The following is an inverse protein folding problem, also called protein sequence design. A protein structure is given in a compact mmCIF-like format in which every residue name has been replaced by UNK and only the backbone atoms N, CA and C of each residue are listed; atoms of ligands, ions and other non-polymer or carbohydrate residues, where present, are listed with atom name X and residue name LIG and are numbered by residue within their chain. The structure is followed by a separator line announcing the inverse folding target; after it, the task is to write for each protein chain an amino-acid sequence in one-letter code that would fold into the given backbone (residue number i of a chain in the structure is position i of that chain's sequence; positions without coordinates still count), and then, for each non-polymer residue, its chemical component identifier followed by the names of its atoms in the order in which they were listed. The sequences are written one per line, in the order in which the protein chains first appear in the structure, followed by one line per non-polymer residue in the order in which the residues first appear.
data_IF_600275232917
#
_entry.id   IF_600275232917
#
_cell.length_a   1.000
_cell.length_b   1.000
_cell.length_c   1.000
_cell.angle_alpha   90.00
_cell.angle_beta   90.00
_cell.angle_gamma   90.00
#
_symmetry.space_group_name_H-M   'P 1'
#
loop_
_entity.id
_entity.type
_entity.pdbx_description
1 polymer ?
#
# COMPACT_ATOMS: atom_id res chain seq x y z
N UNK A 1 -11.43 -17.07 33.82
CA UNK A 1 -11.15 -18.91 33.69
C UNK A 1 -9.62 -18.41 33.14
N UNK A 2 -9.10 -17.99 32.31
CA UNK A 2 -7.78 -17.25 31.73
C UNK A 2 -7.09 -17.15 32.57
N UNK A 3 -7.13 -16.02 33.46
CA UNK A 3 -5.98 -15.26 34.32
C UNK A 3 -5.56 -16.47 35.02
N UNK A 4 -6.48 -17.40 35.93
CA UNK A 4 -6.18 -18.32 36.82
C UNK A 4 -5.23 -19.40 36.72
N UNK A 5 -5.26 -19.69 35.05
CA UNK A 5 -4.53 -21.05 34.25
C UNK A 5 -2.90 -20.63 33.70
N UNK A 6 -3.04 -19.36 33.86
CA UNK A 6 -1.71 -18.84 33.62
C UNK A 6 -0.22 -19.33 34.31
N UNK A 7 -0.25 -19.01 35.66
CA UNK A 7 0.60 -19.25 36.17
C UNK A 7 0.54 -20.89 36.27
N UNK A 8 -0.11 -21.83 36.27
CA UNK A 8 0.15 -23.47 35.76
C UNK A 8 1.00 -23.73 34.71
N UNK A 9 0.26 -22.87 33.36
CA UNK A 9 1.34 -23.04 32.27
C UNK A 9 2.34 -23.06 32.45
N UNK A 10 2.91 -22.02 32.89
CA UNK A 10 3.92 -21.65 33.52
C UNK A 10 5.01 -22.11 34.09
N UNK A 11 4.03 -22.37 34.77
CA UNK A 11 5.52 -23.63 35.82
C UNK A 11 5.45 -24.75 35.31
N UNK A 12 4.61 -25.24 34.17
CA UNK A 12 5.01 -26.28 33.35
C UNK A 12 5.84 -26.09 32.23
N UNK A 13 6.54 -24.81 32.07
CA UNK A 13 7.68 -24.74 31.23
C UNK A 13 7.27 -24.11 29.88
N UNK A 14 5.77 -23.94 30.10
CA UNK A 14 5.22 -23.05 28.67
C UNK A 14 5.22 -21.80 28.78
N UNK A 15 5.11 -20.58 27.05
CA UNK A 15 4.79 -19.42 27.37
C UNK A 15 3.35 -19.88 26.82
N UNK A 16 2.86 -18.37 27.62
CA UNK A 16 1.38 -18.26 26.92
C UNK A 16 0.75 -16.96 26.52
N UNK A 17 0.50 -17.17 25.12
CA UNK A 17 -0.01 -16.13 24.37
C UNK A 17 -1.92 -15.52 24.50
N UNK A 18 -1.40 -14.81 25.43
CA UNK A 18 -2.75 -14.19 25.57
C UNK A 18 -3.62 -13.42 24.20
N UNK A 19 -4.82 -13.88 24.11
CA UNK A 19 -5.46 -13.63 22.52
C UNK A 19 -6.92 -13.62 22.91
N UNK A 20 -6.72 -11.97 21.88
CA UNK A 20 -8.10 -11.86 21.97
C UNK A 20 -8.42 -11.65 19.89
N UNK A 21 -9.72 -11.70 19.55
CA UNK A 21 -10.19 -11.68 17.96
C UNK A 21 -11.69 -11.21 17.83
N UNK A 22 -11.62 -10.03 17.25
CA UNK A 22 -12.55 -9.37 17.28
C UNK A 22 -12.97 -9.88 15.23
N UNK A 23 -13.97 -10.56 15.03
CA UNK A 23 -14.46 -11.40 13.57
C UNK A 23 -15.21 -10.56 12.73
N UNK A 24 -15.98 -9.47 13.85
CA UNK A 24 -17.00 -8.77 12.40
C UNK A 24 -16.41 -7.11 12.68
N UNK A 25 -15.57 -6.69 13.30
CA UNK A 25 -14.81 -5.19 13.36
C UNK A 25 -13.43 -4.88 13.56
N UNK A 26 -13.02 -3.71 13.86
CA UNK A 26 -12.29 -3.22 14.26
C UNK A 26 -12.51 -2.36 15.44
N UNK A 27 -11.94 -2.86 16.50
CA UNK A 27 -12.88 -1.97 17.99
C UNK A 27 -12.38 -0.36 18.19
N UNK A 28 -12.47 0.32 18.50
CA UNK A 28 -11.68 1.80 19.00
C UNK A 28 -10.16 1.58 19.44
N UNK A 29 -9.27 2.70 19.36
CA UNK A 29 -8.02 2.60 19.90
C UNK A 29 -8.15 2.57 21.06
N UNK A 30 -9.00 2.86 22.13
CA UNK A 30 -9.07 3.01 23.70
C UNK A 30 -9.42 1.54 23.80
N UNK A 31 -10.47 0.68 23.62
CA UNK A 31 -10.65 -0.48 23.45
C UNK A 31 -9.31 -1.52 23.05
N UNK A 32 -8.78 -1.56 22.28
CA UNK A 32 -8.10 -2.29 21.78
C UNK A 32 -6.73 -1.82 22.54
N UNK A 33 -6.28 -1.00 23.28
CA UNK A 33 -5.02 -0.58 24.37
C UNK A 33 -6.01 -0.79 25.56
N UNK A 34 -6.95 -0.85 26.32
CA UNK A 34 -7.11 -1.76 27.47
C UNK A 34 -7.27 -3.20 27.35
N UNK A 35 -7.79 -4.09 26.09
CA UNK A 35 -7.41 -5.24 25.66
C UNK A 35 -6.10 -6.02 25.89
N UNK A 36 -4.93 -5.42 25.59
CA UNK A 36 -3.79 -5.48 25.36
C UNK A 36 -3.45 -5.62 27.01
N UNK A 37 -3.38 -4.27 27.50
CA UNK A 37 -2.80 -4.22 28.62
C UNK A 37 -3.49 -5.01 29.78
N UNK A 38 -5.06 -5.34 29.78
CA UNK A 38 -5.08 -6.60 30.44
C UNK A 38 -4.68 -8.45 30.34
N UNK A 39 -4.34 -7.79 28.91
CA UNK A 39 -3.87 -9.19 28.82
C UNK A 39 -2.37 -9.02 29.30
N UNK A 40 -1.45 -8.26 29.16
CA UNK A 40 -0.47 -8.15 30.11
C UNK A 40 -0.68 -8.56 31.73
N UNK A 41 -1.19 -7.50 32.10
CA UNK A 41 -1.59 -7.55 33.60
C UNK A 41 -2.04 -9.01 34.04
N UNK A 42 -2.81 -9.12 33.25
CA UNK A 42 -3.52 -11.34 33.69
C UNK A 42 -2.11 -11.79 33.73
N UNK A 43 -0.90 -11.30 33.29
CA UNK A 43 1.05 -12.34 32.87
C UNK A 43 0.96 -13.46 31.84
N UNK A 44 0.35 -12.90 30.87
CA UNK A 44 0.24 -13.10 29.28
C UNK A 44 2.04 -13.00 29.14
N UNK A 45 2.95 -14.29 28.45
CA UNK A 45 3.98 -13.98 27.82
C UNK A 45 4.19 -13.20 26.75
N UNK A 46 3.13 -13.04 25.90
CA UNK A 46 2.90 -12.27 24.35
C UNK A 46 1.58 -12.02 24.51
N UNK A 47 0.81 -11.11 23.89
CA UNK A 47 -0.47 -10.06 23.91
C UNK A 47 -0.63 -10.00 22.29
N UNK A 48 -1.88 -10.69 22.29
CA UNK A 48 -2.07 -11.09 20.88
C UNK A 48 -3.36 -10.67 20.51
N UNK A 49 -3.61 -9.50 19.26
CA UNK A 49 -4.74 -8.95 19.03
C UNK A 49 -5.17 -9.03 17.53
N UNK A 50 -6.47 -9.64 17.18
CA UNK A 50 -6.67 -9.68 15.82
C UNK A 50 -7.92 -9.24 15.24
N UNK A 51 -7.99 -7.85 14.44
CA UNK A 51 -9.53 -7.20 14.24
C UNK A 51 -9.88 -7.59 12.99
N UNK A 52 -10.91 -7.51 12.30
CA UNK A 52 -11.55 -7.80 11.22
C UNK A 52 -12.07 -6.28 10.72
N UNK A 53 -11.22 -5.59 9.48
CA UNK A 53 -11.52 -4.30 9.01
C UNK A 53 -12.74 -4.41 8.29
N UNK A 54 -13.40 -3.11 8.32
CA UNK A 54 -14.49 -2.90 7.37
C UNK A 54 -14.65 -2.33 5.75
N UNK A 55 -13.45 -1.00 6.23
CA UNK A 55 -13.05 -0.37 5.45
C UNK A 55 -11.14 -0.07 5.71
N UNK A 56 -10.90 0.39 4.21
CA UNK A 56 -9.23 0.99 4.11
C UNK A 56 -9.12 1.38 5.53
N UNK A 57 -9.45 2.40 6.03
CA UNK A 57 -9.35 3.50 7.18
C UNK A 57 -8.87 3.01 8.90
N UNK A 58 -9.84 1.49 8.85
CA UNK A 58 -9.78 0.43 9.63
C UNK A 58 -8.08 0.17 9.86
N UNK A 59 -7.77 -0.15 8.54
CA UNK A 59 -5.90 -0.93 8.74
C UNK A 59 -5.42 0.01 9.35
N UNK A 60 -5.18 0.98 8.24
CA UNK A 60 -4.48 2.27 9.05
C UNK A 60 -4.57 2.67 9.78
N UNK A 61 -5.85 2.81 10.55
CA UNK A 61 -5.45 3.04 12.35
C UNK A 61 -5.34 2.31 12.65
N UNK A 62 -5.84 1.06 12.85
CA UNK A 62 -5.12 -0.25 13.84
C UNK A 62 -3.45 -0.54 13.45
N UNK A 63 -3.45 -0.19 12.39
CA UNK A 63 -1.69 0.13 12.49
C UNK A 63 -0.92 0.63 12.96
N UNK A 64 -1.32 1.57 13.14
CA UNK A 64 -1.10 3.29 13.80
C UNK A 64 -0.62 2.84 15.35
N UNK A 65 -2.36 2.53 15.75
CA UNK A 65 -2.86 1.63 17.34
C UNK A 65 -1.24 0.71 17.88
N UNK A 66 -1.40 -0.02 16.64
CA UNK A 66 -0.31 -1.01 16.94
C UNK A 66 1.04 -0.58 17.26
N UNK A 67 1.52 0.55 16.53
CA UNK A 67 2.92 1.06 16.62
C UNK A 67 2.68 1.62 18.07
N UNK A 68 1.81 2.48 18.53
CA UNK A 68 2.00 3.30 19.95
C UNK A 68 2.14 1.83 20.38
N UNK A 69 1.51 0.78 20.68
CA UNK A 69 1.34 -0.83 21.74
C UNK A 69 3.02 -1.09 22.21
N UNK A 70 3.94 -0.54 21.36
CA UNK A 70 5.33 -0.86 21.00
C UNK A 70 5.88 -0.65 22.60
N UNK A 71 5.15 1.09 22.78
CA UNK A 71 5.65 1.77 24.04
C UNK A 71 4.83 1.33 25.27
N UNK A 72 3.75 0.70 24.93
CA UNK A 72 2.87 1.02 26.09
C UNK A 72 2.74 -0.73 26.57
N UNK A 73 2.95 -1.49 25.80
CA UNK A 73 3.48 -3.40 26.44
C UNK A 73 4.50 -3.74 26.42
N UNK A 74 4.93 -3.91 27.84
CA UNK A 74 6.75 -4.72 27.67
C UNK A 74 6.86 -6.03 27.27
N UNK A 75 5.52 -6.48 27.29
CA UNK A 75 6.02 -8.16 26.76
C UNK A 75 5.80 -7.91 24.88
N UNK A 76 6.35 -8.73 23.85
CA UNK A 76 5.89 -9.11 22.95
C UNK A 76 4.46 -8.92 22.51
N UNK A 77 4.31 -8.13 21.18
CA UNK A 77 2.85 -8.24 21.04
C UNK A 77 3.13 -8.63 19.43
N UNK A 78 1.75 -9.32 19.02
CA UNK A 78 1.73 -9.71 18.00
C UNK A 78 -0.05 -9.07 17.58
N UNK A 79 0.20 -8.70 16.81
CA UNK A 79 -1.04 -7.81 15.75
C UNK A 79 -1.52 -7.58 14.23
N UNK A 80 -2.71 -8.09 14.13
CA UNK A 80 -2.60 -8.74 12.55
C UNK A 80 -4.37 -7.79 12.46
N UNK A 81 -4.22 -7.25 10.99
CA UNK A 81 -5.62 -7.08 10.63
C UNK A 81 -5.92 -8.19 9.84
N UNK A 82 -7.46 -8.53 9.84
CA UNK A 82 -7.90 -9.81 9.26
C UNK A 82 -8.30 -9.90 7.41
N UNK A 83 -8.45 -10.71 6.36
CA UNK A 83 -9.39 -10.34 5.76
C UNK A 83 -8.63 -9.95 4.97
N UNK A 84 -8.73 -9.71 3.55
CA UNK A 84 -7.86 -8.86 2.28
C UNK A 84 -7.11 -7.43 2.70
N UNK A 85 -8.53 -6.95 2.84
CA UNK A 85 -7.72 -5.66 3.22
C UNK A 85 -6.87 -5.22 4.25
N UNK A 86 -6.98 -6.23 5.39
CA UNK A 86 -6.08 -6.41 6.46
C UNK A 86 -4.39 -7.18 6.05
N UNK A 87 -4.46 -7.42 4.95
CA UNK A 87 -2.89 -8.90 4.72
C UNK A 87 -1.74 -7.77 4.72
N UNK A 88 -1.92 -6.52 4.07
CA UNK A 88 -0.59 -5.69 4.42
C UNK A 88 -0.49 -5.21 5.89
N UNK A 89 -1.01 -5.24 6.97
CA UNK A 89 -0.02 -5.94 8.81
C UNK A 89 0.58 -7.00 8.73
N UNK A 90 0.03 -7.99 7.94
CA UNK A 90 0.99 -9.12 8.16
C UNK A 90 2.47 -8.97 7.89
N UNK A 91 3.05 -8.08 7.12
CA UNK A 91 4.12 -7.83 6.03
C UNK A 91 4.88 -6.51 7.19
N UNK A 92 4.24 -5.75 7.33
CA UNK A 92 4.56 -4.43 7.86
C UNK A 92 4.58 -4.32 9.31
N UNK A 93 5.68 -5.63 9.91
CA UNK A 93 6.31 -5.88 11.41
C UNK A 93 7.03 -4.99 11.85
N UNK A 94 7.73 -4.15 11.19
CA UNK A 94 8.76 -2.85 11.71
C UNK A 94 7.63 -1.81 12.15
N UNK A 95 6.68 -1.61 11.60
CA UNK A 95 6.16 -0.70 12.01
C UNK A 95 5.13 -0.90 12.94
N UNK A 96 4.19 -1.91 13.28
CA UNK A 96 3.41 -2.59 13.64
C UNK A 96 4.34 -3.09 15.27
N UNK A 97 5.10 -3.53 15.28
CA UNK A 97 5.99 -4.33 16.27
C UNK A 97 5.53 -5.71 16.80
N UNK A 98 4.78 -6.17 15.53
CA UNK A 98 3.99 -7.51 15.73
C UNK A 98 5.22 -8.65 15.68
N UNK A 99 5.40 -9.27 16.87
CA UNK A 99 6.70 -10.09 16.56
C UNK A 99 6.71 -11.48 16.13
N UNK A 100 5.53 -12.05 15.67
CA UNK A 100 4.85 -13.07 15.18
C UNK A 100 3.99 -12.41 13.90
N UNK A 101 3.75 -13.39 12.45
CA UNK A 101 3.20 -13.38 11.42
C UNK A 101 2.56 -14.76 10.84
N UNK A 102 1.06 -14.96 10.62
CA UNK A 102 1.02 -16.66 10.49
C UNK A 102 0.61 -16.33 8.62
N UNK A 103 1.29 -17.10 8.06
CA UNK A 103 1.40 -17.28 6.25
C UNK A 103 0.30 -18.84 6.13
N UNK A 104 0.49 -19.06 4.71
CA UNK A 104 0.05 -20.08 4.08
C UNK A 104 0.93 -21.28 4.14
N UNK A 105 0.86 -21.87 4.21
CA UNK A 105 1.89 -23.13 3.53
C UNK A 105 1.35 -23.93 2.36
N UNK A 106 0.45 -24.68 2.36
CA UNK A 106 -0.56 -25.64 1.94
C UNK A 106 -2.45 -25.18 1.66
N UNK A 107 -2.22 -25.03 2.85
CA UNK A 107 -3.92 -24.26 3.24
C UNK A 107 -4.02 -23.32 4.12
N UNK A 108 -4.50 -22.04 3.53
CA UNK A 108 -4.97 -20.84 4.27
C UNK A 108 -5.75 -21.37 5.29
N UNK A 109 -5.51 -20.94 6.94
CA UNK A 109 -6.25 -21.02 7.90
C UNK A 109 -6.84 -20.28 8.55
N UNK A 110 -6.90 -19.07 7.79
CA UNK A 110 -7.54 -17.76 8.47
C UNK A 110 -7.51 -16.86 7.17
N UNK A 111 -8.49 -15.87 6.82
CA UNK A 111 -8.67 -15.35 6.31
C UNK A 111 -7.55 -14.36 5.98
N UNK A 112 -7.29 -13.40 5.07
CA UNK A 112 -6.06 -12.89 4.52
C UNK A 112 -4.86 -13.37 4.77
N UNK A 113 -4.51 -14.22 4.88
CA UNK A 113 -3.32 -14.59 5.17
C UNK A 113 -2.48 -15.33 3.70
N UNK A 114 -1.28 -14.67 3.49
CA UNK A 114 -0.74 -15.01 2.12
C UNK A 114 0.41 -16.12 2.41
N UNK A 115 0.88 -16.42 0.84
CA UNK A 115 2.15 -17.65 0.95
C UNK A 115 3.10 -17.08 2.09
N UNK A 116 3.39 -18.39 2.37
CA UNK A 116 4.83 -18.33 3.31
C UNK A 116 5.87 -17.75 2.42
N UNK A 117 6.24 -17.99 1.43
CA UNK A 117 7.82 -17.65 0.25
C UNK A 117 7.43 -15.78 0.72
N UNK A 118 6.42 -15.26 0.11
CA UNK A 118 5.97 -13.87 -0.08
C UNK A 118 6.10 -13.08 0.86
N UNK A 119 5.70 -13.95 2.29
CA UNK A 119 5.31 -13.33 3.70
C UNK A 119 7.14 -13.23 4.10
N UNK A 120 7.73 -13.84 3.77
CA UNK A 120 9.06 -14.12 3.97
C UNK A 120 9.98 -12.87 3.64
N UNK A 121 9.82 -12.77 2.48
CA UNK A 121 10.46 -11.75 1.33
C UNK A 121 9.97 -10.37 1.64
N UNK A 122 8.90 -10.17 1.72
CA UNK A 122 8.08 -8.87 2.15
C UNK A 122 8.60 -8.62 3.87
N UNK A 123 8.49 -9.12 4.64
CA UNK A 123 8.56 -9.07 5.58
C UNK A 123 10.57 -8.83 5.94
N UNK A 124 11.32 -9.00 5.67
CA UNK A 124 13.06 -9.14 5.11
C UNK A 124 13.14 -7.94 4.40
N UNK A 125 12.19 -7.35 3.38
CA UNK A 125 12.26 -5.38 3.04
C UNK A 125 11.66 -4.99 3.67
N UNK A 126 10.50 -5.04 4.89
CA UNK A 126 10.21 -4.00 5.62
C UNK A 126 10.76 -4.17 6.85
N UNK A 127 11.81 -4.96 7.18
CA UNK A 127 12.88 -4.94 8.58
C UNK A 127 14.11 -3.63 7.54
N UNK A 128 14.35 -3.94 6.16
CA UNK A 128 15.41 -2.90 5.71
C UNK A 128 15.26 -3.36 4.26
N UNK A 129 15.69 -2.33 3.64
CA UNK A 129 15.98 -2.42 1.83
C UNK A 129 16.68 -0.83 1.64
N UNK A 130 18.00 -0.79 0.48
CA UNK A 130 18.18 0.14 -0.30
C UNK A 130 17.59 0.30 -1.66
N UNK A 131 17.23 1.46 -2.11
CA UNK A 131 16.59 1.55 -3.47
C UNK A 131 17.70 2.41 -3.92
N UNK A 132 17.83 2.06 -5.07
CA UNK A 132 18.46 2.40 -6.38
C UNK A 132 17.74 3.41 -7.20
N UNK A 133 17.52 4.66 -6.89
CA UNK A 133 16.99 5.25 -8.13
C UNK A 133 15.71 5.97 -7.29
N UNK A 134 14.57 5.24 -7.79
CA UNK A 134 12.96 6.01 -7.51
C UNK A 134 12.01 4.83 -8.38
N UNK A 135 11.21 4.45 -7.79
CA UNK A 135 10.21 3.37 -8.37
C UNK A 135 8.72 4.69 -9.01
N UNK A 136 8.78 4.71 -10.48
CA UNK A 136 8.03 5.33 -11.24
C UNK A 136 6.44 4.52 -11.20
N UNK A 137 5.68 5.08 -10.83
CA UNK A 137 4.18 4.01 -11.08
C UNK A 137 3.40 5.15 -12.03
N UNK A 138 2.94 4.71 -13.30
CA UNK A 138 2.25 4.72 -14.47
C UNK A 138 1.32 3.83 -14.77
N UNK A 139 0.03 4.69 -15.35
CA UNK A 139 -0.95 3.75 -16.02
C UNK A 139 -2.26 4.38 -16.10
N UNK A 140 -3.17 4.00 -16.72
CA UNK A 140 -4.46 4.75 -16.56
C UNK A 140 -5.32 4.80 -15.18
N UNK A 141 -6.04 5.86 -15.04
CA UNK A 141 -6.79 6.40 -13.92
C UNK A 141 -7.45 4.89 -13.69
N UNK A 142 -7.41 4.67 -12.28
CA UNK A 142 -8.38 3.69 -11.70
C UNK A 142 -7.72 2.45 -11.90
N UNK A 143 -6.57 2.13 -11.96
CA UNK A 143 -5.47 1.00 -12.10
C UNK A 143 -4.96 0.70 -10.72
N UNK A 144 -4.90 1.70 -9.81
CA UNK A 144 -5.36 1.61 -8.32
C UNK A 144 -3.46 2.17 -7.98
N UNK A 145 -2.43 3.09 -9.12
CA UNK A 145 -1.45 3.51 -8.50
C UNK A 145 -1.49 3.94 -7.28
N UNK A 146 -1.89 4.96 -6.78
CA UNK A 146 -2.11 5.56 -5.09
C UNK A 146 -2.63 4.41 -4.23
N UNK A 147 -3.33 3.64 -4.61
CA UNK A 147 -3.05 2.54 -3.25
C UNK A 147 -1.86 1.53 -3.70
N UNK A 148 -1.25 1.26 -4.37
CA UNK A 148 -0.01 0.01 -4.72
C UNK A 148 1.03 1.37 -4.01
N UNK A 149 1.28 2.54 -4.64
CA UNK A 149 2.69 3.32 -3.75
C UNK A 149 2.35 3.22 -2.71
N UNK A 150 1.08 3.89 -1.48
CA UNK A 150 1.11 3.84 0.16
C UNK A 150 1.37 2.04 0.13
N UNK A 151 1.07 1.41 -0.62
CA UNK A 151 1.29 -0.16 0.33
C UNK A 151 2.70 -1.11 -0.28
N UNK A 152 3.28 -0.22 -0.86
CA UNK A 152 5.15 -0.21 -1.27
C UNK A 152 5.25 0.88 -0.07
N UNK A 153 5.26 1.98 0.03
CA UNK A 153 5.86 3.02 1.12
C UNK A 153 5.62 2.13 2.62
N UNK A 154 4.78 1.38 2.84
CA UNK A 154 4.06 0.85 3.78
C UNK A 154 5.39 -0.38 4.43
N UNK A 155 5.82 -0.97 3.12
CA UNK A 155 6.06 -2.33 3.07
C UNK A 155 7.78 -1.72 3.26
N UNK A 156 8.10 -0.98 2.01
CA UNK A 156 9.93 -0.60 1.92
C UNK A 156 9.93 -0.18 3.28
N UNK A 157 9.14 1.25 3.25
CA UNK A 157 9.79 2.32 4.17
C UNK A 157 9.98 3.60 3.52
N UNK A 158 10.03 3.69 2.22
CA UNK A 158 9.84 4.48 1.22
C UNK A 158 9.09 5.50 1.18
N UNK A 159 9.57 7.41 0.83
CA UNK A 159 8.75 8.36 0.74
C UNK A 159 7.92 7.90 -0.44
N UNK A 160 6.51 8.20 -0.05
CA UNK A 160 5.68 8.07 -1.39
C UNK A 160 5.03 9.78 -1.97
N UNK A 161 4.90 9.70 -2.98
CA UNK A 161 4.89 11.17 -3.84
C UNK A 161 3.90 11.37 -5.25
N UNK A 162 2.34 11.16 -4.58
CA UNK A 162 1.16 11.18 -5.59
C UNK A 162 1.31 12.94 -6.07
N UNK A 163 1.70 13.19 -7.68
CA UNK A 163 2.14 13.92 -8.71
C UNK A 163 1.01 14.98 -8.72
N UNK A 164 -0.11 14.50 -8.75
CA UNK A 164 -1.66 15.35 -8.69
C UNK A 164 -1.70 16.01 -6.84
N UNK A 165 -1.71 15.44 -5.88
CA UNK A 165 -1.44 15.65 -4.62
C UNK A 165 -0.59 17.04 -4.53
N UNK A 166 0.59 16.78 -5.15
CA UNK A 166 1.58 17.48 -5.01
C UNK A 166 1.37 18.55 -5.65
N UNK A 167 1.05 19.16 -7.06
CA UNK A 167 0.37 19.80 -7.78
C UNK A 167 -0.69 21.06 -7.24
N UNK A 168 -1.82 20.28 -6.75
CA UNK A 168 -2.85 20.94 -5.59
C UNK A 168 -2.25 21.22 -4.60
N UNK A 169 -1.31 20.69 -3.70
CA UNK A 169 -0.71 21.32 -2.58
C UNK A 169 -0.10 22.95 -2.99
N UNK A 170 1.01 22.59 -4.01
CA UNK A 170 1.79 23.71 -4.74
C UNK A 170 0.60 24.68 -5.04
N UNK A 171 -0.43 24.82 -5.57
CA UNK A 171 -0.96 25.62 -6.25
C UNK A 171 -1.90 26.31 -5.41
N UNK A 172 -2.57 25.53 -4.61
CA UNK A 172 -3.60 25.75 -3.49
C UNK A 172 -5.12 25.67 -3.69
N UNK A 173 -5.12 24.97 -4.93
CA UNK A 173 -6.71 24.66 -5.56
C UNK A 173 -6.62 23.40 -6.24
N UNK A 174 -7.85 22.77 -6.42
CA UNK A 174 -7.69 21.83 -7.06
C UNK A 174 -7.55 21.39 -8.69
N UNK A 175 -7.58 20.51 -9.08
CA UNK A 175 -7.21 19.92 -10.41
C UNK A 175 -7.94 20.36 -11.58
N UNK A 176 -9.17 19.94 -11.09
CA UNK A 176 -10.65 20.32 -12.07
C UNK A 176 -10.68 21.94 -12.19
N UNK A 177 -10.39 22.82 -10.48
CA UNK A 177 -10.09 23.61 -11.00
C UNK A 177 -9.04 25.13 -12.13
N UNK A 178 -8.06 24.05 -12.11
CA UNK A 178 -6.79 24.38 -13.03
C UNK A 178 -7.41 24.58 -14.32
N UNK A 179 -7.87 23.38 -14.44
CA UNK A 179 -8.39 22.78 -15.92
C UNK A 179 -9.52 23.81 -16.03
N UNK A 180 -10.35 23.91 -15.62
CA UNK A 180 -12.00 24.98 -15.59
C UNK A 180 -11.00 26.87 -16.15
N UNK A 181 -10.40 26.34 -15.45
CA UNK A 181 -9.61 28.43 -15.60
C UNK A 181 -8.40 28.52 -16.52
N UNK A 182 -7.50 27.61 -16.48
CA UNK A 182 -6.13 27.23 -17.67
C UNK A 182 -6.03 26.57 -18.52
N UNK A 183 -6.75 25.30 -18.33
CA UNK A 183 -6.93 24.51 -19.55
C UNK A 183 -5.94 23.58 -18.92
N UNK A 184 -5.58 22.68 -20.40
CA UNK A 184 -5.28 21.03 -20.12
C UNK A 184 -3.54 21.71 -20.40
N UNK A 185 -3.15 22.68 -21.12
CA UNK A 185 -2.25 22.97 -21.04
C UNK A 185 -1.06 23.66 -20.42
N UNK A 186 -1.86 24.43 -19.84
CA UNK A 186 -1.08 25.03 -18.21
C UNK A 186 -0.85 23.85 -17.11
N UNK A 187 -1.88 22.56 -17.04
CA UNK A 187 -1.68 21.47 -15.69
C UNK A 187 -0.80 20.88 -16.21
N UNK A 188 -0.43 20.68 -17.89
CA UNK A 188 0.68 19.91 -18.17
C UNK A 188 2.01 20.21 -17.87
N UNK A 189 2.16 21.72 -18.18
CA UNK A 189 3.45 22.77 -17.60
C UNK A 189 3.45 22.58 -16.28
N UNK A 190 2.52 22.09 -15.38
CA UNK A 190 3.05 22.15 -13.53
C UNK A 190 3.04 20.85 -13.27
N UNK A 191 2.32 19.79 -14.12
CA UNK A 191 3.12 18.31 -14.38
C UNK A 191 4.24 17.93 -14.46
N UNK A 192 5.07 18.51 -14.90
CA UNK A 192 6.28 18.86 -15.70
C UNK A 192 7.06 19.28 -14.68
N UNK A 193 6.63 20.89 -14.15
CA UNK A 193 7.51 21.22 -13.12
C UNK A 193 7.57 20.39 -11.87
N UNK A 194 6.30 20.25 -11.59
CA UNK A 194 6.36 19.21 -10.31
C UNK A 194 7.99 18.05 -10.44
N UNK A 195 7.23 16.78 -11.66
CA UNK A 195 8.12 15.95 -11.81
C UNK A 195 9.31 16.33 -11.63
N UNK A 196 10.48 17.70 -11.92
CA UNK A 196 11.46 18.36 -12.34
C UNK A 196 11.48 18.37 -10.90
N UNK A 197 10.85 19.00 -10.00
CA UNK A 197 11.34 18.66 -8.50
C UNK A 197 11.16 17.89 -7.72
N UNK A 198 10.46 16.65 -7.88
CA UNK A 198 10.16 15.52 -7.38
C UNK A 198 10.99 14.32 -7.47
N UNK A 199 11.35 14.69 -8.82
CA UNK A 199 12.76 14.07 -9.42
C UNK A 199 14.43 14.39 -9.29
N UNK A 200 14.53 15.04 -8.36
CA UNK A 200 15.60 15.80 -7.60
C UNK A 200 15.98 14.57 -6.80
N UNK A 201 15.66 14.45 -6.21
CA UNK A 201 16.11 13.54 -4.87
C UNK A 201 15.70 11.67 -5.23
N UNK A 202 16.14 10.71 -5.32
CA UNK A 202 16.43 9.18 -4.95
C UNK A 202 15.50 8.68 -3.77
N UNK A 203 15.27 7.73 -3.90
CA UNK A 203 14.62 6.70 -3.01
C UNK A 203 13.27 6.61 -2.66
N UNK A 204 12.36 7.26 -3.76
CA UNK A 204 11.28 7.69 -3.75
C UNK A 204 10.33 6.70 -4.06
N UNK A 205 8.57 6.80 -3.96
CA UNK A 205 7.96 5.94 -4.72
C UNK A 205 6.79 7.14 -5.25
N UNK A 206 7.09 7.42 -6.76
CA UNK A 206 5.98 8.06 -7.48
C UNK A 206 5.34 7.63 -8.24
N UNK A 207 3.92 8.19 -7.38
CA UNK A 207 2.78 7.89 -8.42
C UNK A 207 2.39 8.97 -9.36
N UNK A 208 2.50 8.48 -10.42
CA UNK A 208 1.72 9.80 -11.74
C UNK A 208 0.40 9.84 -12.14
N UNK A 209 0.14 11.31 -12.39
CA UNK A 209 -0.82 11.36 -13.17
C UNK A 209 -1.23 10.47 -14.35
N UNK A 210 -2.05 10.16 -14.82
CA UNK A 210 -2.25 9.20 -15.93
C UNK A 210 -2.16 10.13 -17.41
N UNK A 211 -1.89 11.18 -17.44
CA UNK A 211 -1.50 11.84 -18.53
C UNK A 211 -0.24 12.04 -18.70
N UNK A 212 0.72 11.82 -17.45
CA UNK A 212 2.18 12.37 -17.07
C UNK A 212 3.41 11.95 -18.11
N UNK A 213 3.10 10.66 -19.05
CA UNK A 213 4.15 10.12 -19.75
C UNK A 213 3.60 10.44 -20.92
N UNK A 214 2.67 11.07 -21.86
CA UNK A 214 1.91 11.70 -22.51
C UNK A 214 3.34 12.29 -23.22
N UNK A 215 4.12 13.33 -22.40
CA UNK A 215 4.83 14.24 -23.01
C UNK A 215 6.49 13.52 -22.71
N UNK A 216 7.13 13.89 -23.98
CA UNK A 216 8.94 13.09 -23.97
C UNK A 216 9.14 13.51 -22.59
N UNK A 217 9.19 15.05 -22.85
CA UNK A 217 10.18 15.40 -21.24
C UNK A 217 10.13 14.84 -20.46
N UNK A 218 8.56 14.56 -19.85
CA UNK A 218 8.05 14.04 -18.52
C UNK A 218 9.07 12.68 -18.50
N UNK A 219 9.11 12.14 -19.81
CA UNK A 219 9.90 10.67 -19.78
C UNK A 219 11.33 10.74 -19.18
N UNK A 220 11.62 11.28 -20.03
CA UNK A 220 13.17 11.89 -19.92
C UNK A 220 13.53 11.94 -18.30
N UNK A 221 13.03 12.68 -17.59
CA UNK A 221 12.81 13.42 -16.32
C UNK A 221 12.87 12.16 -15.34
N UNK A 222 11.86 10.98 -15.79
CA UNK A 222 11.39 9.99 -14.73
C UNK A 222 12.74 9.08 -15.13
N UNK A 223 12.79 8.96 -16.00
CA UNK A 223 13.99 7.90 -16.92
C UNK A 223 14.92 7.93 -16.27
N UNK A 224 15.71 9.15 -15.86
CA UNK A 224 16.81 9.57 -15.37
C UNK A 224 17.60 9.30 -14.15
N UNK A 225 16.74 9.07 -13.29
CA UNK A 225 16.92 8.33 -11.86
C UNK A 225 15.78 7.41 -11.33
N UNK A 226 14.82 7.06 -12.51
CA UNK A 226 13.82 5.65 -11.90
C UNK A 226 13.46 4.74 -12.83
N UNK A 227 13.03 3.62 -12.22
CA UNK A 227 12.58 2.73 -13.11
C UNK A 227 10.37 2.54 -12.97
N UNK A 228 10.39 2.94 -14.36
CA UNK A 228 9.09 2.87 -14.87
C UNK A 228 8.04 1.50 -14.84
N UNK A 229 7.11 1.52 -13.73
CA UNK A 229 6.53 0.43 -13.52
C UNK A 229 4.97 0.92 -13.69
N UNK A 230 4.35 0.28 -15.23
CA UNK A 230 3.54 0.01 -15.61
C UNK A 230 2.02 -0.83 -14.74
N UNK A 231 1.02 -0.19 -14.40
CA UNK A 231 0.09 -1.13 -13.62
C UNK A 231 -0.80 -0.70 -14.31
N UNK A 232 -1.24 -2.00 -15.24
CA UNK A 232 -2.45 -2.47 -16.48
C UNK A 232 -3.29 -3.21 -15.56
N UNK A 233 -4.73 -3.28 -15.62
CA UNK A 233 -6.01 -3.62 -15.76
C UNK A 233 -7.10 -3.77 -16.89
N UNK A 234 -7.85 -4.37 -16.84
CA UNK A 234 -8.86 -4.73 -17.47
C UNK A 234 -9.58 -3.37 -17.76
N UNK A 235 -10.54 -2.64 -18.44
CA UNK A 235 -11.15 -2.18 -18.83
C UNK A 235 -13.04 -2.17 -17.99
N UNK A 236 -13.12 -2.78 -17.90
CA UNK A 236 -14.09 -3.87 -16.53
C UNK A 236 -13.79 -3.61 -15.20
N UNK A 237 -12.65 -3.98 -14.89
CA UNK A 237 -11.86 -3.41 -13.58
C UNK A 237 -11.58 -2.07 -13.51
N UNK A 238 -11.04 -1.34 -14.21
CA UNK A 238 -11.07 0.02 -14.31
C UNK A 238 -12.32 0.57 -14.28
N UNK A 239 -13.37 0.20 -14.98
CA UNK A 239 -14.80 0.88 -14.34
C UNK A 239 -15.43 0.82 -13.82
N UNK A 240 -15.21 -0.57 -12.89
CA UNK A 240 -15.83 -0.89 -11.42
C UNK A 240 -15.22 0.19 -10.57
N UNK A 241 -14.15 0.48 -10.57
CA UNK A 241 -13.02 1.55 -9.33
C UNK A 241 -13.74 2.88 -9.87
N UNK A 242 -14.08 3.11 -11.20
CA UNK A 242 -14.48 4.87 -11.11
C UNK A 242 -15.65 4.89 -11.12
N UNK A 243 -16.88 4.23 -10.45
CA UNK A 243 -18.29 4.45 -11.82
C UNK A 243 -18.48 5.93 -10.79
N UNK A 244 -18.05 5.26 -9.45
CA UNK A 244 -18.53 6.15 -7.95
C UNK A 244 -17.87 7.44 -7.95
N UNK A 245 -16.58 7.39 -8.60
CA UNK A 245 -16.10 9.15 -8.47
C UNK A 245 -16.06 9.97 -9.25
N UNK A 246 -17.01 10.98 -9.07
CA UNK A 246 -17.69 12.24 -9.37
C UNK A 246 -16.86 13.13 -9.83
N UNK A 247 -15.31 13.19 -9.69
CA UNK A 247 -14.10 14.17 -9.37
C UNK A 247 -12.62 14.26 -10.33
N UNK A 248 -13.12 13.42 -11.93
CA UNK A 248 -12.26 13.11 -12.28
C UNK A 248 -12.58 13.74 -13.78
N UNK A 249 -12.35 15.24 -14.18
CA UNK A 249 -12.25 15.93 -15.40
C UNK A 249 -12.44 15.02 -16.86
N UNK A 250 -11.30 14.28 -17.38
CA UNK A 250 -11.48 13.87 -18.16
C UNK A 250 -12.53 12.29 -18.84
N UNK A 251 -13.36 12.10 -17.51
CA UNK A 251 -14.62 10.99 -17.79
C UNK A 251 -15.75 11.72 -17.27
N UNK A 252 -15.75 12.85 -16.49
CA UNK A 252 -17.17 13.50 -16.52
C UNK A 252 -17.98 14.02 -17.48
N UNK A 253 -17.80 13.69 -18.69
CA UNK A 253 -18.62 14.09 -19.99
C UNK A 253 -19.13 12.40 -20.60
N UNK A 254 -18.52 11.54 -20.44
CA UNK A 254 -19.05 9.71 -20.34
C UNK A 254 -18.29 8.93 -19.39
N UNK A 255 -18.80 8.20 -18.54
CA UNK A 255 -18.26 7.12 -17.79
C UNK A 255 -18.86 5.83 -18.56
N UNK A 256 -19.60 5.90 -19.58
CA UNK A 256 -19.42 4.31 -19.99
C UNK A 256 -18.46 3.81 -19.95
N UNK A 257 -17.86 2.47 -20.35
CA UNK A 257 -16.96 1.06 -20.43
C UNK A 257 -16.58 1.62 -21.59
N UNK A 258 -17.41 1.51 -23.05
CA UNK A 258 -17.09 2.07 -23.91
C UNK A 258 -15.96 3.24 -24.53
N UNK A 259 -16.31 4.20 -23.95
CA UNK A 259 -15.53 5.49 -23.50
C UNK A 259 -14.17 5.22 -22.83
N UNK A 260 -14.29 4.33 -21.49
CA UNK A 260 -13.05 3.92 -21.22
C UNK A 260 -12.16 3.04 -21.97
N UNK A 261 -12.71 2.26 -22.95
CA UNK A 261 -12.24 1.30 -24.02
C UNK A 261 -11.65 2.05 -24.34
N UNK A 262 -12.04 2.84 -25.24
CA UNK A 262 -11.72 4.00 -26.07
C UNK A 262 -10.41 4.92 -25.38
N UNK A 263 -10.51 4.72 -24.91
CA UNK A 263 -9.03 6.19 -24.23
C UNK A 263 -8.13 5.21 -23.69
N UNK A 264 -8.32 4.17 -23.19
CA UNK A 264 -7.32 2.65 -22.41
C UNK A 264 -6.78 2.62 -24.29
N UNK A 265 -7.34 1.95 -25.20
CA UNK A 265 -6.81 1.91 -26.17
C UNK A 265 -5.80 2.99 -27.27
N UNK A 266 -6.42 3.86 -26.80
CA UNK A 266 -5.17 5.78 -27.16
C UNK A 266 -4.01 5.56 -26.53
N UNK A 267 -3.94 5.26 -25.22
CA UNK A 267 -3.11 5.48 -24.48
C UNK A 267 -1.98 4.29 -24.07
N UNK A 268 -2.66 2.93 -24.37
CA UNK A 268 -1.70 2.00 -24.34
C UNK A 268 -0.64 1.71 -24.82
N UNK A 269 -0.43 1.82 -26.11
CA UNK A 269 0.85 2.05 -26.63
C UNK A 269 1.89 3.10 -26.09
N UNK A 270 1.81 3.77 -25.74
CA UNK A 270 2.29 4.81 -25.19
C UNK A 270 2.99 4.40 -23.74
N UNK A 271 2.05 3.90 -23.26
CA UNK A 271 2.36 3.58 -21.73
C UNK A 271 3.12 2.25 -22.17
N UNK A 272 3.49 1.21 -22.93
CA UNK A 272 3.80 0.41 -23.14
C UNK A 272 5.05 0.77 -23.61
N UNK A 273 5.39 1.16 -24.63
CA UNK A 273 6.62 2.04 -25.14
C UNK A 273 7.35 2.57 -23.77
N UNK A 274 6.96 3.27 -23.36
CA UNK A 274 8.02 3.82 -21.60
C UNK A 274 8.26 2.72 -20.43
N UNK A 275 7.11 1.68 -20.72
CA UNK A 275 7.62 1.26 -19.04
C UNK A 275 8.64 0.04 -19.11
N UNK A 276 9.64 -0.31 -18.16
CA UNK A 276 10.62 -1.22 -18.04
C UNK A 276 9.85 -1.80 -17.65
N UNK A 277 8.80 -2.00 -16.77
CA UNK A 277 7.84 -3.30 -16.13
C UNK A 277 6.22 -2.68 -16.13
N UNK A 278 6.09 -3.92 -16.21
CA UNK A 278 4.40 -4.19 -16.35
C UNK A 278 3.85 -5.27 -15.82
N UNK A 279 2.81 -4.82 -14.56
CA UNK A 279 2.17 -5.53 -13.71
C UNK A 279 0.99 -5.36 -13.58
N UNK A 280 0.44 -6.37 -14.02
CA UNK A 280 -1.34 -6.85 -13.72
C UNK A 280 -1.85 -6.51 -12.32
N UNK A 281 -3.11 -5.51 -12.91
CA UNK A 281 -3.41 -5.65 -11.02
C UNK A 281 -5.24 -5.62 -10.98
N UNK A 282 -5.83 -6.60 -12.35
CA UNK A 282 -7.30 -7.10 -12.14
C UNK A 282 -7.34 -8.06 -11.03
N UNK A 283 -6.24 -8.99 -10.10
CA UNK A 283 -6.63 -9.78 -8.31
C UNK A 283 -7.07 -8.81 -7.89
N UNK A 284 -6.89 -7.43 -8.05
CA UNK A 284 -7.02 -6.42 -6.46
C UNK A 284 -6.32 -6.44 -5.50
N UNK A 285 -5.24 -7.98 -5.50
CA UNK A 285 -4.22 -8.06 -4.37
C UNK A 285 -3.39 -6.72 -4.29
N UNK A 286 -3.62 -6.26 -3.66
CA UNK A 286 -2.34 -5.37 -3.42
C UNK A 286 -0.72 -5.62 -2.64
N UNK A 287 -0.70 -6.47 -2.22
CA UNK A 287 0.16 -7.36 -1.31
C UNK A 287 1.14 -8.00 -2.48
N UNK A 288 0.44 -8.93 -3.34
CA UNK A 288 0.46 -9.54 -3.89
C UNK A 288 1.22 -9.01 -5.49
N UNK A 289 0.50 -7.49 -5.62
CA UNK A 289 0.55 -6.47 -6.47
C UNK A 289 2.37 -6.04 -6.18
N UNK A 290 2.43 -5.77 -4.80
CA UNK A 290 3.59 -5.54 -4.26
C UNK A 290 4.85 -6.12 -3.99
N UNK A 291 4.58 -7.57 -4.07
CA UNK A 291 5.74 -8.56 -4.35
C UNK A 291 6.08 -9.06 -5.34
N UNK A 292 4.99 -8.74 -6.52
CA UNK A 292 5.51 -8.38 -7.94
C UNK A 292 6.26 -7.43 -8.33
N UNK A 293 6.23 -6.36 -7.92
CA UNK A 293 7.01 -4.95 -8.17
C UNK A 293 8.38 -5.01 -7.57
N UNK A 294 8.18 -5.51 -6.30
CA UNK A 294 9.64 -5.92 -5.47
C UNK A 294 10.59 -7.35 -6.03
N UNK A 295 9.85 -7.89 -6.73
CA UNK A 295 10.23 -9.30 -6.95
C UNK A 295 11.57 -8.46 -8.60
N UNK A 296 10.44 -7.63 -9.09
CA UNK A 296 11.03 -7.41 -10.18
C UNK A 296 12.10 -6.24 -10.41
N UNK A 297 12.24 -5.54 -9.01
CA UNK A 297 13.40 -4.62 -8.75
C UNK A 297 14.33 -5.35 -8.21
N UNK A 298 14.60 -6.45 -7.43
CA UNK A 298 15.37 -6.83 -6.58
C UNK A 298 16.36 -7.64 -8.15
N UNK A 299 15.28 -8.48 -9.31
CA UNK A 299 16.18 -9.02 -10.24
C UNK A 299 16.71 -8.50 -11.16
N UNK A 300 16.36 -7.07 -11.46
CA UNK A 300 16.53 -5.41 -11.56
C UNK A 300 17.90 -4.83 -11.36
N UNK A 301 18.12 -5.03 -10.46
CA UNK A 301 19.38 -4.77 -9.62
C UNK A 301 18.87 -3.31 -8.87
N UNK A 302 18.10 -2.93 -8.70
CA UNK A 302 17.33 -1.66 -8.51
C UNK A 302 17.02 -1.46 -6.97
N UNK A 303 16.56 -2.43 -6.09
CA UNK A 303 16.44 -2.99 -4.82
C UNK A 303 17.06 -4.09 -4.29
N UNK A 304 17.80 -3.76 -3.55
CA UNK A 304 19.00 -4.35 -2.80
C UNK A 304 18.62 -4.98 -1.11
N UNK A 305 18.73 -6.20 -1.32
CA UNK A 305 18.50 -6.48 0.60
C UNK A 305 19.51 -6.51 1.61
N UNK A 306 19.72 -5.84 2.21
CA UNK A 306 20.81 -6.42 3.02
C UNK A 306 21.23 -7.58 3.90
#
# INVERSE_FOLDING_TARGET
MAKKMIPDIQRAGAKVIGSNHHFDRTPDDEEIIEIMKRMESAGADICKMAVMPQVKEDVERFMKVSEKLKDMISVPIITMSMGELGSISRVCTKQTGSCITFATGIQSSAPGQIDITMARKLIKINQGCHLKGNIVLIGFMGTGKTTVSKALSAITGFQEIDTDAYIVKQQGRSISEIFEKEGEAFFRNLETNALKDISEKEGQIISCGGGAVLRDENVKILKEKGIIILLTATPETVFERVKDHTHRPILNSDMSLEHIKELMSQREPRYQEVADVIVNVDANDRVLTCYHIITELEKRGYLLIP
#
